data_IF_674966354871
#
_entry.id   IF_674966354871
#
_cell.length_a   1.000
_cell.length_b   1.000
_cell.length_c   1.000
_cell.angle_alpha   90.00
_cell.angle_beta   90.00
_cell.angle_gamma   90.00
#
_symmetry.space_group_name_H-M   'P 1'
#
loop_
_entity.id
_entity.type
_entity.pdbx_description
1 polymer ?
#
# COMPACT_ATOMS: atom_id res chain seq x y z
N UNK A 1 -17.83 -21.57 17.18
CA UNK A 1 -16.78 -20.32 17.77
C UNK A 1 -15.69 -21.07 16.44
N UNK A 2 -16.30 -20.26 15.55
CA UNK A 2 -15.17 -20.28 14.43
C UNK A 2 -14.10 -19.35 14.04
N UNK A 3 -12.92 -20.25 14.18
CA UNK A 3 -11.86 -19.67 13.73
C UNK A 3 -11.88 -19.33 12.34
N UNK A 4 -11.53 -17.16 12.11
CA UNK A 4 -11.27 -17.08 10.64
C UNK A 4 -9.84 -17.12 10.81
N UNK A 5 -10.02 -18.13 10.26
CA UNK A 5 -8.42 -18.41 10.01
C UNK A 5 -7.80 -16.96 8.65
N UNK A 6 -7.53 -15.91 9.19
CA UNK A 6 -6.99 -14.64 8.69
C UNK A 6 -5.56 -15.74 7.76
N UNK A 7 -5.95 -15.80 6.40
CA UNK A 7 -5.35 -16.37 5.58
C UNK A 7 -4.18 -14.88 5.21
N UNK A 8 -3.28 -15.03 5.75
CA UNK A 8 -2.10 -14.20 5.34
C UNK A 8 -1.57 -13.84 3.96
N UNK A 9 -2.95 -13.19 3.62
CA UNK A 9 -3.35 -12.93 2.07
C UNK A 9 -2.15 -11.75 1.37
N UNK A 10 -0.97 -12.05 0.94
CA UNK A 10 -0.15 -11.26 0.48
C UNK A 10 -0.96 -10.14 -0.79
N UNK A 11 -0.78 -8.75 -0.46
CA UNK A 11 -1.29 -7.84 -0.98
C UNK A 11 -0.59 -7.64 -2.50
N UNK A 12 0.68 -7.68 -2.07
CA UNK A 12 1.52 -7.19 -3.12
C UNK A 12 2.67 -6.75 -2.55
N UNK A 13 3.64 -5.86 -3.20
CA UNK A 13 5.09 -5.20 -2.94
C UNK A 13 5.29 -4.09 -2.77
N UNK A 14 5.38 -3.45 -2.24
CA UNK A 14 5.53 -2.01 -1.68
C UNK A 14 6.63 -1.31 -2.90
N UNK A 15 6.80 -0.37 -3.58
CA UNK A 15 7.31 -0.01 -4.56
C UNK A 15 7.55 2.18 -3.69
N UNK A 16 6.77 2.33 -3.45
CA UNK A 16 7.34 3.84 -3.27
C UNK A 16 6.30 4.52 -1.91
N UNK A 17 6.47 5.34 -1.88
CA UNK A 17 5.18 6.34 -0.78
C UNK A 17 5.19 7.45 -1.43
N UNK A 18 3.63 8.29 -1.58
CA UNK A 18 3.08 9.07 -1.75
C UNK A 18 2.97 10.30 -0.55
N UNK A 19 3.53 11.22 -0.99
CA UNK A 19 3.34 12.74 0.51
C UNK A 19 2.92 13.86 -0.41
N UNK A 20 1.07 13.30 -0.61
CA UNK A 20 0.51 14.55 -1.41
C UNK A 20 0.16 15.65 -0.59
N UNK A 21 -0.20 15.18 0.88
CA UNK A 21 -1.13 16.06 2.07
C UNK A 21 0.33 17.18 2.60
N UNK A 22 1.25 16.29 3.16
CA UNK A 22 2.61 17.04 4.44
C UNK A 22 4.31 15.75 3.49
N UNK A 23 5.06 16.63 3.63
CA UNK A 23 6.32 16.41 3.32
C UNK A 23 6.82 15.13 4.30
N UNK A 24 6.44 15.72 5.51
CA UNK A 24 6.65 14.62 6.94
C UNK A 24 6.34 13.69 6.88
N UNK A 25 5.33 13.29 6.17
CA UNK A 25 4.18 11.99 6.61
C UNK A 25 3.43 11.53 5.16
N UNK A 26 3.58 10.40 5.13
CA UNK A 26 3.22 10.01 3.75
C UNK A 26 1.28 9.57 3.77
N UNK A 27 0.75 9.81 2.74
CA UNK A 27 -0.76 9.63 2.33
C UNK A 27 -1.02 8.12 2.44
N UNK A 28 -0.25 7.66 1.63
CA UNK A 28 -0.46 6.05 1.15
C UNK A 28 0.78 5.34 0.77
N UNK A 29 0.68 3.97 0.80
CA UNK A 29 1.81 3.30 0.27
C UNK A 29 1.23 3.04 -1.15
N UNK A 30 2.54 2.91 -2.38
CA UNK A 30 1.90 2.55 -3.81
C UNK A 30 2.67 1.07 -3.72
N UNK A 31 1.38 0.16 -4.24
CA UNK A 31 1.91 -1.42 -4.00
C UNK A 31 1.52 -1.65 -5.51
N UNK A 32 2.43 -3.00 -6.38
CA UNK A 32 2.50 -3.25 -7.12
C UNK A 32 1.97 -4.74 -6.70
N UNK A 33 1.00 -5.40 -7.69
CA UNK A 33 0.04 -6.09 -7.19
C UNK A 33 -0.55 -6.82 -9.05
N UNK A 34 -1.26 -8.36 -8.37
CA UNK A 34 -0.96 -8.86 -9.85
C UNK A 34 -0.03 -10.00 -10.57
N UNK A 35 -0.90 -10.67 -11.39
CA UNK A 35 0.40 -11.60 -11.72
C UNK A 35 1.65 -11.46 -12.21
N UNK A 36 1.72 -10.28 -13.43
CA UNK A 36 2.98 -9.55 -13.53
C UNK A 36 3.52 -8.40 -13.20
N UNK A 37 2.89 -8.03 -11.63
CA UNK A 37 3.25 -6.36 -11.10
C UNK A 37 2.63 -5.52 -11.92
N UNK A 38 1.65 -5.68 -12.91
CA UNK A 38 1.06 -4.73 -13.71
C UNK A 38 0.04 -3.47 -13.29
N UNK A 39 -0.45 -3.89 -11.71
CA UNK A 39 -1.34 -3.33 -11.64
C UNK A 39 -0.76 -2.45 -10.13
N UNK A 40 -1.06 -0.99 -10.25
CA UNK A 40 -0.46 -0.25 -9.22
C UNK A 40 -1.59 -0.09 -8.42
N UNK A 41 -1.53 -0.29 -7.13
CA UNK A 41 -2.84 0.32 -6.42
C UNK A 41 -2.31 1.11 -4.73
N UNK A 42 -3.08 2.27 -4.56
CA UNK A 42 -2.42 2.81 -3.05
C UNK A 42 -3.38 2.61 -2.35
N UNK A 43 -2.94 2.23 -0.83
CA UNK A 43 -2.84 1.74 0.21
C UNK A 43 -3.00 3.03 1.31
N UNK A 44 -4.01 3.35 1.55
CA UNK A 44 -3.84 4.65 2.74
C UNK A 44 -2.78 4.16 4.06
N UNK A 45 -1.78 5.28 4.63
CA UNK A 45 -1.16 4.69 5.91
C UNK A 45 -1.96 4.50 6.70
N UNK A 46 -3.26 5.12 7.08
CA UNK A 46 -4.13 4.91 8.19
C UNK A 46 -4.71 3.32 8.17
N UNK A 47 -4.38 2.70 7.07
CA UNK A 47 -4.97 1.27 7.24
C UNK A 47 -4.08 0.52 7.38
N UNK A 48 -2.49 0.77 7.57
CA UNK A 48 -1.12 0.15 8.01
C UNK A 48 -1.16 -0.02 9.49
N UNK A 49 -1.21 -1.24 9.84
CA UNK A 49 -1.53 -1.85 11.24
C UNK A 49 -0.03 -2.17 12.00
N UNK A 50 1.11 -1.94 10.77
CA UNK A 50 2.03 -2.83 11.70
C UNK A 50 2.81 -2.66 10.72
N UNK A 51 4.35 -2.19 11.18
CA UNK A 51 5.30 -2.51 9.94
C UNK A 51 6.24 -3.58 10.68
N UNK A 52 6.72 -4.55 10.22
CA UNK A 52 8.00 -5.19 10.53
C UNK A 52 9.52 -5.35 9.79
N UNK A 53 10.19 -4.32 10.13
CA UNK A 53 11.33 -3.97 9.33
C UNK A 53 12.18 -5.36 8.92
N UNK A 54 12.53 -5.71 10.04
CA UNK A 54 13.44 -7.16 10.18
C UNK A 54 12.86 -8.34 9.02
N UNK A 55 11.36 -8.45 8.68
CA UNK A 55 10.80 -9.40 7.93
C UNK A 55 10.71 -9.11 6.16
N UNK A 56 11.04 -7.34 6.37
CA UNK A 56 10.52 -6.85 5.30
C UNK A 56 9.10 -6.66 4.80
N UNK A 57 8.20 -6.29 5.89
CA UNK A 57 6.90 -6.92 5.81
C UNK A 57 5.93 -5.63 6.19
N UNK A 58 5.11 -5.16 5.75
CA UNK A 58 3.64 -4.55 6.25
C UNK A 58 2.59 -4.85 6.59
N UNK A 59 2.07 -5.03 7.26
CA UNK A 59 0.72 -5.19 7.44
C UNK A 59 -0.33 -4.95 7.48
N UNK A 60 -1.81 -4.67 6.88
CA UNK A 60 -2.53 -3.89 6.54
C UNK A 60 -3.73 -4.52 6.65
N UNK A 61 -5.19 -3.49 7.36
CA UNK A 61 -6.22 -4.03 7.27
C UNK A 61 -6.72 -4.98 5.70
N UNK A 62 -7.36 -6.07 6.28
CA UNK A 62 -7.92 -6.62 5.68
C UNK A 62 -8.80 -5.73 4.85
N UNK A 63 -10.02 -4.62 5.08
CA UNK A 63 -11.41 -4.37 4.81
C UNK A 63 -9.91 -3.01 4.42
N UNK A 64 -8.94 -2.75 3.69
CA UNK A 64 -7.99 -1.90 3.48
C UNK A 64 -8.73 -0.97 2.28
N UNK A 65 -9.12 -0.26 2.05
CA UNK A 65 -9.08 1.37 0.87
C UNK A 65 -8.57 1.33 0.10
N UNK A 66 -8.73 0.06 -1.37
CA UNK A 66 -7.45 -0.25 -2.28
C UNK A 66 -7.91 1.10 -3.45
N UNK A 67 -7.23 2.02 -4.00
CA UNK A 67 -7.63 2.68 -4.91
C UNK A 67 -7.42 2.30 -5.56
N UNK A 68 -7.63 2.56 -7.10
CA UNK A 68 -6.68 1.87 -8.27
C UNK A 68 -5.83 3.39 -8.85
N UNK A 69 -4.98 2.81 -8.80
CA UNK A 69 -3.61 4.16 -9.15
C UNK A 69 -4.12 4.33 -10.87
N UNK A 70 -6.05 5.18 -11.16
CA UNK A 70 -6.02 5.28 -12.73
C UNK A 70 -5.24 6.63 -12.52
N UNK A 71 -4.67 6.21 -13.93
CA UNK A 71 -4.02 7.27 -14.94
C UNK A 71 -4.24 8.45 -14.56
N UNK A 72 -3.78 8.97 -13.85
CA UNK A 72 -3.21 11.29 -13.79
C UNK A 72 -3.10 11.58 -12.44
N UNK A 73 -2.45 11.01 -11.92
CA UNK A 73 -1.08 12.28 -11.25
C UNK A 73 0.22 12.47 -11.55
N UNK A 74 0.56 13.74 -11.72
CA UNK A 74 1.87 13.84 -12.32
C UNK A 74 3.44 13.62 -11.50
N UNK A 75 3.75 12.94 -11.90
CA UNK A 75 5.68 12.71 -11.14
C UNK A 75 5.64 14.31 -11.09
N UNK A 76 5.23 14.82 -9.62
CA UNK A 76 6.09 16.03 -9.42
C UNK A 76 7.70 15.94 -9.74
N UNK A 77 8.11 16.41 -10.82
CA UNK A 77 9.61 16.97 -10.99
C UNK A 77 9.96 18.01 -10.14
N UNK A 78 10.55 17.48 -8.93
CA UNK A 78 10.91 18.48 -8.38
C UNK A 78 12.08 18.70 -9.53
N UNK A 79 12.42 20.49 -9.64
CA UNK A 79 13.40 20.84 -10.97
C UNK A 79 14.42 21.70 -9.59
#
# INVERSE_FOLDING_TARGET
>A
MSQLYAVDRRVGTVESLTFESRADRPDALVVRTGFLRRKTVLIAITDVIEIRPREERIVVRASSTVYAARSSHPRQKVV
#
